data_IF_412363482531
#
_entry.id   IF_412363482531
#
_cell.length_a   1.000
_cell.length_b   1.000
_cell.length_c   1.000
_cell.angle_alpha   90.00
_cell.angle_beta   90.00
_cell.angle_gamma   90.00
#
_symmetry.space_group_name_H-M   'P 1'
#
loop_
_entity.id
_entity.type
_entity.pdbx_description
1 polymer ?
#
# COMPACT_ATOMS: atom_id res chain seq x y z
N UNK A 1 -2.44 -17.86 -2.62
CA UNK A 1 -1.99 -16.50 -2.96
C UNK A 1 -3.10 -16.33 -3.91
N UNK A 2 -3.85 -15.03 -3.72
CA UNK A 2 -5.18 -14.50 -4.83
C UNK A 2 -4.63 -13.21 -4.75
N UNK A 3 -4.64 -12.44 -6.37
CA UNK A 3 -5.07 -11.41 -7.02
C UNK A 3 -6.03 -10.85 -6.94
N UNK A 4 -5.86 -9.51 -6.18
CA UNK A 4 -7.37 -8.97 -6.34
C UNK A 4 -6.75 -7.55 -7.20
N UNK A 5 -7.91 -7.01 -8.70
CA UNK A 5 -7.84 -5.73 -9.16
C UNK A 5 -8.40 -4.93 -8.81
N UNK A 6 -8.30 -3.96 -8.96
CA UNK A 6 -8.67 -2.39 -8.83
C UNK A 6 -10.15 -2.59 -8.77
N UNK A 7 -10.85 -3.28 -9.74
CA UNK A 7 -12.76 -3.18 -9.75
C UNK A 7 -13.29 -4.56 -9.31
N UNK A 8 -12.21 -4.81 -8.51
CA UNK A 8 -12.75 -6.19 -7.26
C UNK A 8 -12.86 -5.53 -6.07
N UNK A 9 -11.80 -4.97 -5.91
CA UNK A 9 -11.41 -4.10 -4.65
C UNK A 9 -12.59 -2.91 -4.73
N UNK A 10 -12.58 -2.45 -5.85
CA UNK A 10 -13.83 -0.96 -5.59
C UNK A 10 -15.64 -1.40 -5.81
N UNK A 11 -15.58 -2.84 -5.46
CA UNK A 11 -16.87 -3.24 -6.00
C UNK A 11 -16.90 -4.21 -4.54
N UNK A 12 -15.99 -4.81 -3.86
CA UNK A 12 -16.17 -5.38 -2.60
C UNK A 12 -16.09 -4.56 -1.60
N UNK A 13 -15.66 -3.22 -1.42
CA UNK A 13 -15.31 -2.13 -0.21
C UNK A 13 -16.39 -1.58 -0.16
N UNK A 14 -17.34 -1.54 0.62
CA UNK A 14 -18.45 -0.92 1.31
C UNK A 14 -18.07 0.59 1.83
N UNK A 15 -18.06 1.54 1.38
CA UNK A 15 -17.75 2.77 2.42
C UNK A 15 -17.77 3.05 3.64
N UNK A 16 -18.71 2.82 3.82
CA UNK A 16 -19.31 3.00 5.66
C UNK A 16 -18.06 2.09 6.30
N UNK A 17 -18.22 0.62 6.19
CA UNK A 17 -17.35 -0.59 6.64
C UNK A 17 -16.03 -0.20 6.77
N UNK A 18 -15.55 0.37 5.34
CA UNK A 18 -13.87 1.06 5.24
C UNK A 18 -14.04 1.82 6.52
N UNK A 19 -14.73 2.85 6.76
CA UNK A 19 -14.13 3.99 7.37
C UNK A 19 -14.42 3.68 8.80
N UNK A 20 -15.22 2.91 9.08
CA UNK A 20 -15.51 1.97 10.39
C UNK A 20 -14.14 1.75 10.50
N UNK A 21 -13.41 0.91 9.85
CA UNK A 21 -12.27 -0.16 10.26
C UNK A 21 -10.96 0.21 10.55
N UNK A 22 -11.07 1.47 9.26
CA UNK A 22 -9.83 2.42 9.70
C UNK A 22 -9.74 3.14 11.33
N UNK A 23 -10.89 3.55 11.75
CA UNK A 23 -10.97 4.28 12.52
C UNK A 23 -10.61 3.08 13.82
N UNK A 24 -11.25 2.43 13.62
CA UNK A 24 -11.11 1.03 14.93
C UNK A 24 -9.55 0.95 14.77
N UNK A 25 -8.77 0.41 13.76
CA UNK A 25 -7.55 0.48 13.31
C UNK A 25 -6.32 1.59 14.01
N UNK A 26 -6.90 3.03 13.60
CA UNK A 26 -6.30 3.89 14.41
C UNK A 26 -6.14 4.06 15.77
N UNK A 27 -7.38 3.58 16.23
CA UNK A 27 -7.35 3.28 17.88
C UNK A 27 -6.79 2.33 18.25
N UNK A 28 -7.07 1.17 17.98
CA UNK A 28 -6.31 0.18 18.98
C UNK A 28 -4.41 0.67 18.39
N UNK A 29 -4.21 1.28 17.49
CA UNK A 29 -2.73 1.36 17.40
C UNK A 29 -2.28 0.13 16.51
N UNK A 30 -1.63 0.78 15.00
CA UNK A 30 -0.87 -0.02 13.94
C UNK A 30 0.92 0.38 14.27
N UNK A 31 1.22 -0.82 13.92
CA UNK A 31 2.91 -0.71 13.94
C UNK A 31 3.25 -0.32 12.24
N UNK A 32 3.37 1.05 12.01
CA UNK A 32 3.75 1.26 10.78
C UNK A 32 5.47 2.37 11.10
N UNK A 33 6.20 1.50 10.33
CA UNK A 33 7.59 2.01 10.08
C UNK A 33 7.47 3.15 9.17
N UNK A 34 8.65 3.96 9.51
CA UNK A 34 9.03 5.15 8.21
C UNK A 34 8.89 4.58 7.22
N UNK A 35 8.35 5.15 6.13
CA UNK A 35 8.58 5.19 4.41
C UNK A 35 9.56 5.11 4.27
N UNK A 36 10.30 3.74 3.61
CA UNK A 36 11.42 3.22 2.76
C UNK A 36 11.55 3.92 1.40
N UNK A 37 12.50 4.82 1.19
CA UNK A 37 12.34 5.32 -0.39
C UNK A 37 13.68 4.93 -0.53
N UNK A 38 13.63 4.13 -1.93
CA UNK A 38 15.02 3.47 -2.68
C UNK A 38 14.67 4.09 -4.29
N UNK A 39 15.63 5.23 -3.76
CA UNK A 39 15.89 5.90 -5.20
C UNK A 39 16.87 4.92 -6.48
N UNK A 40 16.24 5.24 -7.40
CA UNK A 40 16.20 4.16 -8.75
C UNK A 40 16.89 5.00 -9.59
N UNK A 41 18.16 4.69 -9.92
CA UNK A 41 19.11 5.67 -11.22
C UNK A 41 18.46 4.92 -12.57
N UNK A 42 18.20 5.60 -13.50
CA UNK A 42 18.06 5.16 -14.53
C UNK A 42 18.19 6.29 -15.95
N UNK A 43 18.36 5.63 -16.71
CA UNK A 43 19.15 6.20 -17.90
C UNK A 43 18.10 8.01 -18.57
N UNK A 44 16.43 7.15 -18.17
CA UNK A 44 15.41 7.93 -18.47
C UNK A 44 14.83 8.92 -17.32
N UNK A 45 15.93 9.27 -15.99
CA UNK A 45 15.36 9.75 -15.28
C UNK A 45 15.50 8.88 -13.93
N UNK A 46 15.62 10.04 -12.67
CA UNK A 46 15.73 9.08 -11.04
C UNK A 46 14.21 8.74 -10.97
N UNK A 47 13.59 7.36 -10.67
CA UNK A 47 12.80 7.12 -10.27
C UNK A 47 13.10 6.81 -8.54
N UNK A 48 11.53 6.62 -8.00
CA UNK A 48 11.93 6.23 -6.77
C UNK A 48 10.65 5.41 -6.58
N UNK A 49 11.04 4.19 -5.72
CA UNK A 49 10.15 3.34 -5.11
C UNK A 49 10.14 3.31 -3.86
N UNK A 50 8.93 3.36 -3.62
CA UNK A 50 8.41 3.54 -2.02
C UNK A 50 7.26 2.50 -1.27
N UNK A 51 8.11 1.93 0.08
CA UNK A 51 7.61 0.66 0.39
C UNK A 51 6.61 1.29 1.81
N UNK A 52 5.86 1.02 2.14
CA UNK A 52 4.74 1.39 3.65
C UNK A 52 4.72 0.69 3.86
N UNK A 53 5.50 -0.14 4.66
CA UNK A 53 5.01 -1.63 5.58
C UNK A 53 4.09 -1.18 6.80
N UNK A 54 2.84 -1.79 7.08
CA UNK A 54 2.32 -1.36 7.86
C UNK A 54 1.59 -3.25 8.56
N UNK A 55 2.04 -3.23 9.91
CA UNK A 55 1.01 -4.55 10.69
C UNK A 55 0.59 -4.51 11.98
N UNK A 56 -0.31 -5.34 12.36
CA UNK A 56 -0.91 -5.85 13.41
C UNK A 56 -0.15 -6.05 14.54
N UNK A 57 -0.22 -6.10 15.91
CA UNK A 57 0.61 -7.24 16.63
C UNK A 57 -0.19 -8.88 16.36
N UNK A 58 -1.61 -8.87 16.00
CA UNK A 58 -2.64 -9.96 16.25
C UNK A 58 -3.23 -9.69 15.24
N UNK A 59 -2.64 -9.54 14.09
CA UNK A 59 -3.74 -9.33 12.86
C UNK A 59 -2.56 -9.27 11.49
N UNK A 60 -3.60 -8.85 10.84
CA UNK A 60 -2.76 -8.33 8.96
C UNK A 60 -2.18 -7.74 9.19
N UNK A 61 -0.92 -8.30 8.19
CA UNK A 61 0.46 -7.36 7.72
C UNK A 61 -0.04 -7.08 6.09
N UNK A 62 0.61 -5.94 5.71
CA UNK A 62 0.41 -5.08 4.62
C UNK A 62 2.01 -4.29 4.32
N UNK A 63 1.61 -4.67 2.50
CA UNK A 63 2.89 -3.87 2.62
C UNK A 63 2.39 -3.06 1.07
N UNK A 64 2.26 -1.64 1.35
CA UNK A 64 2.19 -0.88 -0.04
C UNK A 64 3.02 -0.15 -1.08
N UNK A 65 3.45 -0.82 -1.99
CA UNK A 65 4.11 -0.39 -2.76
C UNK A 65 4.17 0.72 -3.89
N UNK A 66 4.84 1.25 -3.72
CA UNK A 66 4.49 3.18 -5.16
C UNK A 66 5.47 3.05 -5.69
N UNK A 67 5.59 2.98 -6.89
CA UNK A 67 6.46 3.82 -8.01
C UNK A 67 6.18 5.08 -8.31
N UNK A 68 6.89 5.67 -8.06
CA UNK A 68 6.82 7.28 -8.64
C UNK A 68 7.81 7.37 -10.05
N UNK A 69 7.47 7.36 -11.20
CA UNK A 69 8.12 7.83 -11.79
C UNK A 69 7.95 9.48 -12.65
N UNK A 70 8.86 10.42 -13.04
CA UNK A 70 8.95 11.84 -12.57
C UNK A 70 8.69 12.72 -14.14
N UNK A 71 8.84 11.55 -14.91
CA UNK A 71 8.71 11.53 -16.75
C UNK A 71 7.50 10.90 -17.19
N UNK A 72 6.56 12.22 -17.92
CA UNK A 72 5.70 11.92 -18.58
C UNK A 72 5.09 13.50 -19.17
N UNK A 73 5.93 14.20 -20.19
CA UNK A 73 5.22 15.22 -20.68
C UNK A 73 4.54 15.19 -22.13
N UNK A 74 4.24 13.95 -22.09
CA UNK A 74 3.04 13.67 -23.35
C UNK A 74 2.17 12.45 -23.34
N UNK A 75 0.89 12.12 -23.26
CA UNK A 75 -0.15 11.76 -23.25
C UNK A 75 -0.96 11.24 -22.05
N UNK A 76 -2.31 12.03 -21.92
CA UNK A 76 -3.29 11.25 -21.26
C UNK A 76 -3.90 11.73 -19.61
N UNK A 77 -3.75 12.77 -19.43
CA UNK A 77 -4.74 14.00 -18.01
C UNK A 77 -5.86 12.76 -17.90
N UNK A 78 -6.66 12.48 -17.61
CA UNK A 78 -7.96 12.65 -16.65
C UNK A 78 -7.82 11.43 -15.61
N UNK A 79 -7.30 12.64 -14.77
CA UNK A 79 -7.64 12.85 -13.24
C UNK A 79 -6.13 12.42 -12.45
N UNK A 80 -5.73 13.29 -11.59
CA UNK A 80 -4.39 13.78 -11.25
C UNK A 80 -3.30 14.06 -11.29
N UNK A 81 -2.56 15.68 -11.11
CA UNK A 81 -1.73 15.81 -11.82
C UNK A 81 0.23 15.15 -10.89
N UNK A 82 0.70 15.12 -11.64
CA UNK A 82 2.13 14.94 -11.41
C UNK A 82 2.50 13.40 -11.08
N UNK A 83 3.33 12.88 -11.66
CA UNK A 83 3.82 11.49 -11.07
C UNK A 83 2.50 9.99 -11.62
N UNK A 84 3.44 8.79 -13.00
CA UNK A 84 2.83 8.12 -12.62
C UNK A 84 2.90 7.32 -11.37
N UNK A 85 2.16 7.28 -10.32
CA UNK A 85 1.89 6.42 -9.50
C UNK A 85 1.01 4.92 -9.54
N UNK A 86 1.96 4.23 -9.83
CA UNK A 86 1.74 2.61 -9.48
C UNK A 86 1.46 2.29 -8.43
N UNK A 87 0.70 1.81 -7.67
CA UNK A 87 0.57 1.76 -6.57
C UNK A 87 -0.03 -0.02 -6.21
N UNK A 88 0.69 -0.86 -6.18
CA UNK A 88 0.22 -2.00 -5.81
C UNK A 88 0.12 -2.44 -3.93
N UNK A 89 -0.12 -2.96 -3.16
CA UNK A 89 -1.05 -3.06 -1.97
C UNK A 89 -0.80 -4.70 -2.25
N UNK A 90 0.14 -5.56 -1.16
CA UNK A 90 -0.04 -6.60 -1.23
C UNK A 90 -0.30 -6.73 0.29
N UNK A 91 -1.60 -7.54 0.57
CA UNK A 91 -2.03 -8.12 2.07
C UNK A 91 -1.26 -9.41 2.13
N UNK A 92 -1.20 -9.58 3.43
CA UNK A 92 -0.57 -11.13 3.68
C UNK A 92 -1.69 -11.68 4.42
N UNK A 93 -1.17 -13.12 4.86
CA UNK A 93 -2.71 -13.73 5.66
C UNK A 93 -1.99 -13.29 6.99
N UNK A 94 -3.14 -13.38 7.84
CA UNK A 94 -3.22 -13.20 9.04
C UNK A 94 -1.82 -13.91 10.15
N UNK A 95 -1.27 -13.03 11.07
CA UNK A 95 -0.04 -13.89 11.34
C UNK A 95 -0.31 -14.78 11.92
N UNK A 96 0.66 -16.38 11.88
CA UNK A 96 0.17 -17.33 13.38
C UNK A 96 0.91 -16.72 14.50
N UNK A 97 -0.34 -16.94 15.41
CA UNK A 97 0.03 -16.49 16.68
C UNK A 97 1.14 -17.68 16.95
N UNK A 98 2.47 -17.74 17.51
CA UNK A 98 3.68 -18.40 17.78
C UNK A 98 3.76 -18.30 19.13
N UNK A 99 2.30 -18.80 19.96
CA UNK A 99 2.71 -19.29 21.51
C UNK A 99 3.66 -19.68 21.74
N UNK A 100 4.93 -18.82 21.90
CA UNK A 100 6.30 -19.32 22.35
C UNK A 100 6.10 -18.60 23.72
N UNK A 101 5.47 -19.85 24.38
CA UNK A 101 5.00 -19.63 25.86
C UNK A 101 6.55 -20.59 26.19
N UNK A 102 7.60 -19.97 26.56
CA UNK A 102 8.77 -20.71 27.38
C UNK A 102 9.57 -19.24 28.08
#
# INVERSE_FOLDING_TARGET
>A
MRIIDAGEVASSLAWPALVERLAETFRRGVESPPRHHHAMQRRDGEATLLLMPAWEQDGYIGVKMVNVFPRTLRMACRRSPASTCSARATMGSRWPVSTAAS
#
